data_IF_647221846396
#
_entry.id   IF_647221846396
#
_cell.length_a   1.000
_cell.length_b   1.000
_cell.length_c   1.000
_cell.angle_alpha   90.00
_cell.angle_beta   90.00
_cell.angle_gamma   90.00
#
_symmetry.space_group_name_H-M   'P 1'
#
loop_
_entity.id
_entity.type
_entity.pdbx_description
1 polymer ?
#
# COMPACT_ATOMS: atom_id res chain seq x y z
N UNK A 1 19.79 -64.44 -53.80
CA UNK A 1 19.79 -63.45 -52.86
C UNK A 1 19.31 -62.38 -52.85
N UNK A 2 18.20 -62.35 -52.07
CA UNK A 2 16.78 -61.27 -52.48
C UNK A 2 17.39 -60.15 -51.41
N UNK A 3 17.61 -59.05 -51.18
CA UNK A 3 17.82 -58.25 -50.39
C UNK A 3 16.39 -57.74 -50.06
N UNK A 4 16.00 -57.70 -48.56
CA UNK A 4 14.83 -57.27 -48.00
C UNK A 4 14.91 -56.22 -47.62
N UNK A 5 14.73 -54.49 -48.03
CA UNK A 5 14.62 -53.23 -47.64
C UNK A 5 14.09 -52.83 -46.44
N UNK A 6 14.33 -52.94 -44.79
CA UNK A 6 13.41 -52.51 -43.96
C UNK A 6 13.40 -51.04 -43.86
N UNK A 7 12.01 -50.50 -44.30
CA UNK A 7 11.15 -49.45 -43.77
C UNK A 7 11.14 -49.35 -42.43
N UNK A 8 11.71 -48.31 -41.98
CA UNK A 8 11.63 -47.91 -40.57
C UNK A 8 10.66 -46.63 -40.35
N UNK A 9 9.16 -46.91 -40.28
CA UNK A 9 8.62 -45.83 -40.26
C UNK A 9 8.14 -44.82 -39.02
N UNK A 10 9.41 -43.46 -38.64
CA UNK A 10 9.34 -42.60 -37.35
C UNK A 10 7.68 -42.23 -37.62
N UNK A 11 6.70 -42.21 -36.81
CA UNK A 11 5.92 -41.69 -36.62
C UNK A 11 6.01 -40.46 -35.89
N UNK A 12 6.19 -39.03 -36.16
CA UNK A 12 5.84 -37.77 -35.85
C UNK A 12 4.51 -37.58 -34.59
N UNK A 13 4.90 -37.75 -33.65
CA UNK A 13 4.25 -37.16 -32.78
C UNK A 13 4.14 -35.57 -32.63
N UNK A 14 3.18 -35.43 -32.94
CA UNK A 14 2.62 -33.61 -33.37
C UNK A 14 1.96 -33.33 -31.82
N UNK A 15 2.48 -32.98 -31.23
CA UNK A 15 2.10 -31.90 -30.12
C UNK A 15 1.55 -31.18 -30.33
N UNK A 16 0.06 -31.19 -30.41
CA UNK A 16 -1.03 -30.08 -30.69
C UNK A 16 -1.06 -29.29 -28.87
N UNK A 17 -0.26 -28.19 -29.71
CA UNK A 17 -0.20 -27.17 -28.54
C UNK A 17 -1.62 -26.92 -28.38
N UNK A 18 -2.13 -26.67 -27.17
CA UNK A 18 -3.84 -26.14 -27.03
C UNK A 18 -2.80 -24.89 -27.08
N UNK A 19 -3.52 -23.69 -27.62
CA UNK A 19 -3.26 -22.52 -27.15
C UNK A 19 -4.12 -22.06 -25.60
N UNK A 20 -2.61 -22.14 -24.80
CA UNK A 20 -3.44 -21.59 -23.25
C UNK A 20 -4.40 -20.80 -23.48
N UNK A 21 -5.47 -21.03 -22.65
CA UNK A 21 -6.68 -19.91 -22.25
C UNK A 21 -5.68 -18.84 -22.14
N UNK A 22 -6.04 -17.68 -22.18
CA UNK A 22 -5.44 -16.05 -21.77
C UNK A 22 -6.53 -16.39 -20.35
N UNK A 23 -6.05 -16.99 -19.25
CA UNK A 23 -6.86 -16.49 -18.03
C UNK A 23 -7.41 -15.62 -17.91
N UNK A 24 -8.63 -14.98 -18.21
CA UNK A 24 -9.25 -13.74 -17.81
C UNK A 24 -9.09 -13.62 -16.26
N UNK A 25 -7.80 -13.05 -16.09
CA UNK A 25 -7.75 -12.47 -14.89
C UNK A 25 -9.05 -11.06 -14.47
N UNK A 26 -9.66 -11.41 -13.44
CA UNK A 26 -10.47 -10.94 -13.06
C UNK A 26 -10.08 -9.51 -12.46
N UNK A 27 -10.16 -8.36 -13.26
CA UNK A 27 -9.56 -7.27 -12.75
C UNK A 27 -10.47 -6.76 -12.30
N UNK A 28 -10.26 -6.02 -10.98
CA UNK A 28 -10.96 -4.94 -10.35
C UNK A 28 -11.64 -3.91 -10.89
N UNK A 29 -12.65 -3.41 -10.92
CA UNK A 29 -13.71 -3.03 -11.90
C UNK A 29 -14.28 -1.77 -10.60
N UNK A 30 -14.58 -0.46 -11.22
CA UNK A 30 -15.41 0.67 -10.32
C UNK A 30 -16.85 0.48 -10.71
N UNK A 31 -17.39 -0.95 -10.78
CA UNK A 31 -18.35 -0.92 -11.07
C UNK A 31 -19.96 -1.11 -9.94
N UNK A 32 -19.25 -1.71 -8.59
CA UNK A 32 -19.46 -1.80 -7.43
C UNK A 32 -19.74 -3.21 -7.23
N UNK A 33 -18.93 -4.04 -7.96
CA UNK A 33 -18.95 -5.59 -7.47
C UNK A 33 -18.05 -5.53 -6.46
N UNK A 34 -18.13 -6.60 -5.51
CA UNK A 34 -16.87 -6.86 -4.40
C UNK A 34 -15.99 -7.97 -5.34
N UNK A 35 -14.97 -7.27 -5.41
CA UNK A 35 -13.41 -7.95 -5.96
C UNK A 35 -13.06 -9.05 -4.60
N UNK A 36 -12.28 -10.19 -4.82
CA UNK A 36 -11.91 -11.49 -3.66
C UNK A 36 -10.46 -11.85 -4.61
N UNK A 37 -9.41 -12.02 -3.69
CA UNK A 37 -8.22 -12.40 -3.69
C UNK A 37 -8.45 -13.63 -4.17
N UNK A 38 -7.96 -14.47 -5.60
CA UNK A 38 -7.94 -16.13 -5.44
C UNK A 38 -6.92 -16.69 -4.42
N UNK A 39 -7.34 -18.01 -4.35
CA UNK A 39 -6.33 -18.38 -2.50
C UNK A 39 -4.84 -18.75 -3.23
N UNK A 40 -4.47 -18.88 -4.41
CA UNK A 40 -3.08 -18.85 -5.31
C UNK A 40 -2.65 -17.70 -5.24
N UNK A 41 -2.83 -16.17 -4.88
CA UNK A 41 -2.41 -15.44 -4.71
C UNK A 41 -2.45 -14.73 -3.49
N UNK A 42 -2.73 -15.12 -2.61
CA UNK A 42 -2.29 -14.88 -1.06
C UNK A 42 -0.70 -15.16 -0.72
N UNK A 43 -0.02 -14.60 -0.11
CA UNK A 43 1.28 -14.72 0.27
C UNK A 43 1.45 -15.82 1.08
N UNK A 44 2.66 -16.78 1.21
CA UNK A 44 3.02 -17.63 1.82
C UNK A 44 3.87 -17.53 3.19
N UNK A 45 3.91 -16.19 3.10
CA UNK A 45 4.71 -15.71 3.96
C UNK A 45 4.20 -13.69 4.23
N UNK A 46 4.32 -13.61 5.30
CA UNK A 46 4.57 -12.27 5.70
C UNK A 46 5.35 -11.52 5.42
N UNK A 47 5.84 -11.89 5.11
CA UNK A 47 7.18 -10.61 4.49
C UNK A 47 8.10 -10.91 2.81
N UNK A 48 7.77 -10.84 2.10
CA UNK A 48 8.18 -10.47 1.11
C UNK A 48 8.28 -9.36 -0.14
N UNK A 49 8.84 -9.38 -0.87
CA UNK A 49 8.79 -8.25 -2.39
C UNK A 49 8.25 -9.17 -3.29
N UNK A 50 7.25 -9.47 -3.22
CA UNK A 50 6.40 -9.98 -4.36
C UNK A 50 5.20 -9.32 -4.80
N UNK A 51 4.49 -8.59 -3.83
CA UNK A 51 3.20 -7.87 -4.18
C UNK A 51 2.96 -7.29 -5.77
N UNK A 52 4.10 -6.32 -6.25
CA UNK A 52 3.80 -6.54 -7.80
C UNK A 52 3.39 -7.86 -8.46
N UNK A 53 3.98 -8.80 -8.33
CA UNK A 53 4.12 -10.02 -8.87
C UNK A 53 2.57 -10.80 -8.82
N UNK A 54 2.20 -10.81 -7.58
CA UNK A 54 1.01 -11.50 -6.80
C UNK A 54 0.14 -11.00 -6.94
N UNK A 55 -0.21 -9.75 -7.27
CA UNK A 55 -1.37 -8.75 -7.11
C UNK A 55 -1.98 -7.34 -8.21
N UNK A 56 -0.53 -7.69 -9.23
CA UNK A 56 -0.32 -6.22 -10.39
C UNK A 56 -0.85 -6.91 -11.39
N UNK A 57 -1.66 -8.19 -11.37
CA UNK A 57 -2.44 -8.42 -12.48
C UNK A 57 -3.77 -7.87 -12.67
N UNK A 58 -4.48 -7.95 -11.55
CA UNK A 58 -5.48 -6.67 -10.73
C UNK A 58 -5.79 -5.61 -10.68
N UNK A 59 -5.04 -4.95 -10.99
CA UNK A 59 -4.57 -3.25 -10.86
C UNK A 59 -4.00 -2.88 -12.15
N UNK A 60 -4.53 -1.38 -12.34
CA UNK A 60 -3.28 -0.80 -13.98
C UNK A 60 -3.09 0.26 -12.71
N UNK A 61 -2.88 1.41 -13.73
CA UNK A 61 -1.95 2.81 -13.09
C UNK A 61 -1.39 3.23 -12.09
N UNK A 62 -1.92 3.67 -11.04
CA UNK A 62 -0.92 4.50 -10.13
C UNK A 62 -1.36 3.12 -8.90
N UNK A 63 -2.24 2.36 -8.17
CA UNK A 63 -2.18 1.25 -7.79
C UNK A 63 -1.14 0.05 -8.15
N UNK A 64 -0.42 -0.06 -9.22
CA UNK A 64 0.78 -0.65 -9.62
C UNK A 64 1.40 -0.29 -9.12
N UNK A 65 2.02 1.16 -9.11
CA UNK A 65 3.21 1.84 -8.60
C UNK A 65 3.32 1.79 -7.11
N UNK A 66 2.00 1.81 -6.42
CA UNK A 66 1.96 1.93 -5.01
C UNK A 66 2.47 0.13 -4.95
N UNK A 67 2.05 -1.22 -5.49
CA UNK A 67 2.52 -1.94 -4.66
C UNK A 67 3.70 -2.59 -5.45
N UNK A 68 4.57 -1.86 -6.48
CA UNK A 68 5.90 -1.70 -6.37
C UNK A 68 6.75 -0.92 -5.41
N UNK A 69 5.84 0.23 -4.97
CA UNK A 69 6.15 0.84 -3.82
C UNK A 69 6.61 -0.05 -2.23
N UNK A 70 5.81 -1.08 -2.29
CA UNK A 70 5.58 -1.55 -0.90
C UNK A 70 6.86 -2.29 -1.07
N UNK A 71 7.18 -3.25 -2.37
CA UNK A 71 8.43 -4.38 -2.63
C UNK A 71 9.75 -3.76 -2.58
N UNK A 72 9.65 -2.40 -3.08
CA UNK A 72 10.87 -1.33 -2.40
C UNK A 72 11.02 -1.12 -0.70
N UNK A 73 9.88 -0.65 -0.21
CA UNK A 73 9.99 -0.82 1.04
C UNK A 73 10.31 -1.59 1.89
N UNK A 74 9.74 -2.61 1.70
CA UNK A 74 9.68 -4.40 2.17
C UNK A 74 11.11 -4.67 2.12
N UNK A 75 11.91 -4.93 1.22
CA UNK A 75 13.29 -4.68 0.58
C UNK A 75 14.44 -4.37 1.83
N UNK A 76 14.27 -2.82 2.68
CA UNK A 76 14.86 -1.94 3.60
C UNK A 76 14.86 -3.68 4.86
N UNK A 77 14.06 -4.04 5.17
CA UNK A 77 13.94 -5.23 6.17
C UNK A 77 12.71 -6.08 6.24
N UNK A 78 13.95 -7.55 5.09
CA UNK A 78 13.05 -8.67 4.89
C UNK A 78 12.21 -9.42 6.37
N UNK A 79 12.94 -9.26 7.54
CA UNK A 79 12.13 -9.80 8.63
C UNK A 79 11.89 -8.77 8.65
N UNK A 80 11.14 -8.05 8.82
CA UNK A 80 10.44 -7.01 9.35
C UNK A 80 10.96 -5.56 10.05
N UNK A 81 12.05 -5.76 10.53
CA UNK A 81 13.45 -4.58 10.85
C UNK A 81 12.58 -4.06 12.11
N UNK A 82 11.60 -4.91 12.57
CA UNK A 82 11.11 -4.35 14.50
C UNK A 82 10.44 -3.53 14.21
N UNK A 83 9.04 -4.10 15.03
CA UNK A 83 7.89 -3.04 15.39
C UNK A 83 8.21 -1.92 16.73
N UNK A 84 7.77 -0.44 16.57
CA UNK A 84 7.99 0.30 17.40
C UNK A 84 7.31 1.49 17.81
N UNK A 85 6.20 1.65 18.96
CA UNK A 85 5.44 2.61 18.63
C UNK A 85 5.50 3.21 19.72
N UNK A 86 5.77 4.69 19.61
CA UNK A 86 6.18 5.72 21.05
C UNK A 86 4.99 5.76 22.34
N UNK A 87 3.97 4.97 21.91
CA UNK A 87 3.28 5.46 22.69
C UNK A 87 3.37 6.04 23.84
N UNK A 88 4.16 6.23 24.51
CA UNK A 88 4.35 6.81 25.87
C UNK A 88 5.49 8.03 25.59
N UNK A 89 5.59 8.30 24.62
CA UNK A 89 5.93 9.30 24.67
C UNK A 89 5.01 10.89 23.42
N UNK A 90 5.10 11.86 24.00
CA UNK A 90 3.94 13.18 23.44
C UNK A 90 5.35 13.89 22.71
N UNK A 91 4.41 13.81 21.38
CA UNK A 91 3.79 13.17 20.68
C UNK A 91 4.13 11.51 20.28
N UNK A 92 3.35 10.47 20.02
CA UNK A 92 3.54 9.20 19.70
C UNK A 92 5.18 8.98 18.74
N UNK A 93 5.95 8.56 18.61
CA UNK A 93 6.92 8.69 17.40
C UNK A 93 6.57 7.10 16.40
N UNK A 94 6.46 7.60 15.22
CA UNK A 94 6.44 6.76 14.24
C UNK A 94 7.29 6.57 12.82
N UNK A 95 8.39 5.72 13.42
CA UNK A 95 9.31 5.41 12.37
C UNK A 95 9.17 4.66 11.86
N UNK A 96 10.10 4.94 10.15
CA UNK A 96 9.73 4.38 9.33
C UNK A 96 11.27 3.26 9.06
N UNK A 97 12.19 3.34 9.63
CA UNK A 97 13.49 2.55 9.40
C UNK A 97 14.81 2.42 8.74
N UNK A 98 14.33 3.51 7.60
CA UNK A 98 15.78 4.00 6.69
C UNK A 98 15.41 5.42 6.19
N UNK A 99 16.28 6.33 5.81
CA UNK A 99 16.47 7.47 5.24
C UNK A 99 15.32 7.16 4.33
N UNK A 100 14.49 8.16 4.12
CA UNK A 100 13.30 8.50 3.24
C UNK A 100 13.46 10.02 2.66
N UNK A 101 13.64 9.80 1.25
CA UNK A 101 13.64 10.89 0.57
C UNK A 101 12.77 10.56 -0.50
N UNK A 102 12.74 12.39 -1.24
CA UNK A 102 11.93 12.48 -2.09
C UNK A 102 12.48 13.00 -3.37
N UNK A 103 12.94 12.56 -4.44
CA UNK A 103 13.46 13.83 -5.43
C UNK A 103 14.80 13.91 -5.50
N UNK A 104 15.74 12.88 -4.30
CA UNK A 104 16.93 13.12 -3.50
C UNK A 104 16.87 13.68 -2.45
N UNK A 105 16.09 14.64 -1.95
CA UNK A 105 15.88 15.84 -1.21
C UNK A 105 15.73 14.56 0.13
N UNK A 106 15.87 15.08 1.16
CA UNK A 106 15.67 14.18 2.56
C UNK A 106 14.62 14.48 3.16
N UNK A 107 13.25 13.67 3.83
CA UNK A 107 12.17 13.63 4.21
C UNK A 107 12.47 13.62 5.96
N UNK A 108 12.89 12.54 6.34
CA UNK A 108 13.29 12.13 7.02
C UNK A 108 14.71 10.73 7.43
N UNK A 109 15.53 11.79 8.37
CA UNK A 109 16.87 11.06 8.76
C UNK A 109 16.10 10.17 9.88
N UNK A 110 16.50 8.83 10.05
CA UNK A 110 15.23 8.26 11.61
C UNK A 110 16.58 7.99 12.36
N UNK A 111 16.21 8.34 13.83
CA UNK A 111 17.19 8.00 14.60
C UNK A 111 16.77 6.40 14.73
N UNK A 112 16.05 5.23 14.28
CA UNK A 112 15.95 3.94 14.60
C UNK A 112 15.61 3.18 13.36
N UNK A 113 16.19 1.68 13.30
CA UNK A 113 15.67 1.01 12.53
C UNK A 113 14.45 0.30 12.49
N UNK A 114 13.82 0.65 13.51
CA UNK A 114 11.83 0.04 13.65
C UNK A 114 11.31 0.85 12.49
N UNK A 115 10.13 0.15 12.64
CA UNK A 115 9.00 0.67 11.62
C UNK A 115 7.41 0.97 12.80
N UNK A 116 6.71 1.79 12.36
CA UNK A 116 5.14 2.24 12.68
C UNK A 116 3.85 2.05 11.57
N UNK A 117 2.87 2.09 11.94
CA UNK A 117 2.11 1.71 10.53
C UNK A 117 1.74 3.15 9.93
N UNK A 118 1.56 4.03 10.53
CA UNK A 118 1.59 5.56 9.92
C UNK A 118 2.59 5.60 8.77
N UNK A 119 3.98 5.75 9.33
CA UNK A 119 5.31 5.52 8.92
C UNK A 119 5.47 5.17 7.90
N UNK A 120 5.13 3.32 8.09
CA UNK A 120 5.23 2.37 6.53
C UNK A 120 4.64 2.91 5.75
N UNK A 121 3.59 2.90 5.67
CA UNK A 121 2.59 3.37 4.96
C UNK A 121 2.55 4.94 4.03
N UNK A 122 3.57 5.77 4.95
CA UNK A 122 3.70 7.36 4.17
C UNK A 122 5.18 7.19 3.29
N UNK A 123 6.09 5.83 3.85
CA UNK A 123 7.29 5.67 2.93
C UNK A 123 6.68 5.10 2.09
N UNK A 124 5.91 4.02 1.71
CA UNK A 124 5.15 3.65 0.54
C UNK A 124 4.52 4.55 -0.30
N UNK A 125 4.12 5.96 0.09
CA UNK A 125 3.72 7.01 -0.67
C UNK A 125 4.73 7.38 -1.36
N UNK A 126 5.43 7.75 -0.45
CA UNK A 126 6.75 8.74 -1.25
C UNK A 126 7.76 7.63 -2.05
N UNK A 127 7.66 6.41 -2.14
CA UNK A 127 8.40 5.98 -2.79
C UNK A 127 7.29 5.55 -3.99
N UNK A 128 6.20 5.50 -3.69
CA UNK A 128 5.17 6.17 -4.91
C UNK A 128 5.97 6.86 -5.79
N UNK A 129 5.51 8.12 -5.48
CA UNK A 129 5.55 9.38 -5.87
C UNK A 129 7.02 9.54 -6.56
N UNK A 130 8.31 9.05 -5.81
CA UNK A 130 9.86 8.58 -6.31
C UNK A 130 9.24 7.50 -7.87
N UNK A 131 8.79 6.67 -7.88
CA UNK A 131 8.26 5.93 -9.30
C UNK A 131 7.51 6.67 -10.31
N UNK A 132 6.75 7.51 -9.69
CA UNK A 132 5.57 8.26 -10.65
C UNK A 132 6.78 9.37 -11.41
N UNK A 133 7.96 9.91 -10.99
CA UNK A 133 8.69 11.26 -10.86
C UNK A 133 9.95 11.45 -11.42
N UNK A 134 9.66 9.60 -11.74
CA UNK A 134 11.31 9.90 -12.12
C UNK A 134 11.92 10.68 -13.30
N UNK A 135 10.65 10.83 -14.52
CA UNK A 135 11.32 11.34 -15.62
C UNK A 135 11.14 12.88 -15.10
N UNK A 136 10.37 13.15 -14.05
CA UNK A 136 9.40 14.81 -13.99
C UNK A 136 10.72 15.27 -13.30
N UNK A 137 11.01 16.27 -14.39
CA UNK A 137 12.54 17.40 -13.69
C UNK A 137 12.76 18.58 -12.46
N UNK A 138 11.04 19.13 -12.70
CA UNK A 138 10.68 19.71 -12.28
C UNK A 138 10.79 20.00 -10.36
N UNK A 139 11.20 21.29 -9.99
CA UNK A 139 11.94 20.92 -8.40
C UNK A 139 10.64 21.06 -7.54
N UNK A 140 10.50 20.68 -6.73
CA UNK A 140 9.46 20.39 -5.82
C UNK A 140 9.06 22.42 -5.32
N UNK A 141 8.09 22.94 -5.25
CA UNK A 141 7.89 23.84 -4.34
C UNK A 141 8.58 24.10 -2.89
N UNK A 142 9.32 24.73 -2.24
CA UNK A 142 9.86 25.08 -0.96
C UNK A 142 9.12 24.67 0.24
N UNK A 143 8.11 24.69 -0.26
CA UNK A 143 6.46 24.92 0.66
C UNK A 143 5.37 23.48 0.96
N UNK A 144 5.78 23.19 -0.37
CA UNK A 144 5.01 21.70 -0.47
C UNK A 144 6.32 20.83 -0.45
N UNK A 145 7.67 20.40 -0.36
CA UNK A 145 8.60 19.85 -0.11
C UNK A 145 9.25 19.81 1.81
N UNK A 146 8.60 21.30 2.12
CA UNK A 146 8.61 21.45 3.75
C UNK A 146 7.30 20.61 4.36
N UNK A 147 5.80 21.02 3.85
CA UNK A 147 4.99 19.85 4.20
C UNK A 147 5.04 18.61 4.33
N UNK A 148 5.85 18.44 3.38
CA UNK A 148 6.37 16.74 3.12
C UNK A 148 7.39 16.40 4.64
N UNK A 149 7.89 17.00 4.70
CA UNK A 149 9.15 16.71 5.75
C UNK A 149 7.97 16.00 7.15
N UNK A 150 8.92 14.85 8.13
CA UNK A 150 8.55 14.27 9.12
C UNK A 150 9.08 14.91 10.28
N UNK A 151 9.80 15.93 10.05
CA UNK A 151 10.43 16.40 11.07
C UNK A 151 10.91 17.90 10.44
N UNK A 152 10.49 18.85 12.22
CA UNK A 152 10.79 20.07 11.71
C UNK A 152 12.12 20.45 11.35
N UNK A 153 12.70 22.07 11.32
CA UNK A 153 14.08 22.58 10.63
C UNK A 153 15.13 22.30 11.68
N UNK A 154 14.53 22.17 12.91
CA UNK A 154 15.55 22.05 14.12
C UNK A 154 15.64 20.27 14.32
N UNK A 155 15.13 19.15 13.48
CA UNK A 155 15.45 17.67 13.46
C UNK A 155 13.86 17.57 14.70
N UNK A 156 13.39 17.88 15.39
CA UNK A 156 12.68 18.01 16.88
C UNK A 156 11.29 17.29 15.49
N UNK A 157 10.38 16.68 16.25
CA UNK A 157 9.65 15.68 15.21
C UNK A 157 8.31 16.97 14.96
N UNK A 158 7.47 16.65 13.77
CA UNK A 158 6.48 17.20 13.60
C UNK A 158 4.91 16.71 14.00
N UNK A 159 4.20 17.23 15.22
CA UNK A 159 2.92 17.16 15.30
C UNK A 159 1.97 16.86 14.54
N UNK A 160 1.24 15.98 14.97
CA UNK A 160 -0.22 15.63 14.30
C UNK A 160 -0.94 16.75 14.35
N UNK A 161 -1.64 16.77 12.65
CA UNK A 161 -2.19 17.38 12.16
C UNK A 161 -1.31 18.95 11.65
N UNK A 162 -0.46 18.79 11.79
CA UNK A 162 0.49 19.89 10.87
C UNK A 162 1.09 19.43 9.62
N UNK A 163 0.61 20.27 8.80
CA UNK A 163 0.93 19.85 7.61
C UNK A 163 1.03 18.35 6.83
N UNK A 164 1.86 18.33 5.87
CA UNK A 164 0.76 16.83 4.87
C UNK A 164 1.48 15.62 5.99
N UNK A 165 2.79 14.78 6.52
CA UNK A 165 2.97 14.63 7.52
C UNK A 165 1.78 14.40 8.87
N UNK A 166 2.02 14.89 9.26
CA UNK A 166 1.15 15.61 10.05
C UNK A 166 -0.66 15.32 10.46
N UNK A 167 -1.01 15.76 9.01
CA UNK A 167 -1.84 15.26 8.55
C UNK A 167 -2.09 13.46 8.51
N UNK A 168 -1.13 13.20 8.01
CA UNK A 168 -0.78 11.52 7.69
C UNK A 168 -0.80 11.00 9.11
N UNK A 169 0.13 11.04 10.02
CA UNK A 169 -0.30 10.78 11.14
C UNK A 169 -0.86 10.47 12.32
N UNK A 170 -2.13 11.73 12.07
CA UNK A 170 -3.07 12.37 13.21
C UNK A 170 -3.94 10.52 13.31
N UNK A 171 -4.32 11.19 14.56
CA UNK A 171 -5.75 10.20 15.26
C UNK A 171 -6.78 9.67 13.87
N UNK A 172 -6.90 9.09 13.31
CA UNK A 172 -8.23 9.16 13.14
C UNK A 172 -8.24 8.31 11.72
N UNK A 173 -8.42 9.47 10.45
CA UNK A 173 -8.24 8.58 9.14
C UNK A 173 -6.98 9.27 8.13
N UNK A 174 -5.86 9.66 8.68
CA UNK A 174 -4.92 10.06 8.10
C UNK A 174 -4.64 10.30 7.17
N UNK A 175 -4.80 9.00 6.37
CA UNK A 175 -4.53 8.70 4.89
C UNK A 175 -5.36 9.69 4.01
N UNK A 176 -6.91 9.81 4.74
CA UNK A 176 -8.15 10.74 4.14
C UNK A 176 -7.54 12.46 4.58
N UNK A 177 -7.34 12.46 5.30
CA UNK A 177 -6.77 14.29 6.07
C UNK A 177 -5.97 14.66 4.82
N UNK A 178 -4.54 13.91 4.83
CA UNK A 178 -3.81 14.17 3.86
C UNK A 178 -3.63 13.84 2.47
N UNK A 179 -4.38 12.87 1.90
CA UNK A 179 -4.38 12.51 0.30
C UNK A 179 -5.35 13.14 -0.35
N UNK A 180 -6.97 13.48 0.41
CA UNK A 180 -7.83 13.52 -0.18
C UNK A 180 -8.48 15.13 0.33
N UNK A 181 -7.80 15.93 1.64
CA UNK A 181 -8.91 16.59 2.45
C UNK A 181 -7.46 17.75 1.74
N UNK A 182 -6.11 17.94 2.67
CA UNK A 182 -4.87 18.50 2.73
C UNK A 182 -4.16 19.09 1.05
N UNK A 183 -4.20 18.03 0.37
CA UNK A 183 -3.58 17.69 -0.58
C UNK A 183 -4.11 17.38 -2.36
N UNK A 184 -5.24 16.76 -1.96
CA UNK A 184 -6.13 16.73 -3.46
C UNK A 184 -5.70 15.68 -4.23
N UNK A 185 -4.66 14.72 -3.58
CA UNK A 185 -4.03 13.69 -4.59
C UNK A 185 -4.72 12.56 -4.23
N UNK A 186 -5.52 11.95 -3.84
CA UNK A 186 -6.18 10.93 -3.83
C UNK A 186 -8.18 11.25 -4.04
N UNK A 187 -8.63 10.14 -3.78
CA UNK A 187 -10.22 9.96 -3.86
C UNK A 187 -10.77 9.12 -2.74
N UNK A 188 -11.48 9.91 -2.23
CA UNK A 188 -12.20 8.33 -1.23
C UNK A 188 -12.70 7.43 -1.90
N UNK A 189 -12.96 6.39 -1.34
CA UNK A 189 -12.78 4.64 -2.32
C UNK A 189 -13.91 4.33 -1.12
N UNK A 190 -15.24 3.76 -1.62
CA UNK A 190 -16.02 2.64 -0.99
C UNK A 190 -15.54 1.47 -0.53
N UNK A 191 -15.50 0.31 0.39
CA UNK A 191 -15.00 -0.52 0.53
C UNK A 191 -15.32 -1.33 -0.49
N UNK A 192 -16.71 -1.54 -1.31
CA UNK A 192 -16.75 -2.49 -2.36
C UNK A 192 -15.90 -2.08 -3.97
N UNK A 193 -15.77 -0.75 -3.99
CA UNK A 193 -14.43 -0.63 -4.92
C UNK A 193 -12.77 -0.34 -4.34
N UNK A 194 -12.55 -1.27 -2.99
CA UNK A 194 -11.33 -1.18 -2.89
C UNK A 194 -10.60 -1.73 -3.27
N UNK A 195 -9.23 -1.64 -3.79
CA UNK A 195 -8.33 -2.61 -4.67
C UNK A 195 -6.77 -2.50 -4.14
N UNK A 196 -6.08 -3.65 -4.49
CA UNK A 196 -4.65 -3.64 -4.05
C UNK A 196 -3.57 -2.23 -4.43
N UNK A 197 -3.32 -1.99 -3.23
CA UNK A 197 -2.31 -0.46 -3.41
C UNK A 197 -3.35 0.56 -3.01
N UNK A 198 -4.78 0.47 -2.72
CA UNK A 198 -5.15 1.53 -2.26
C UNK A 198 -4.98 1.76 -0.44
N UNK A 199 -4.46 3.06 -0.32
CA UNK A 199 -4.08 3.35 1.08
C UNK A 199 -5.67 3.31 1.85
N UNK A 200 -5.25 3.08 3.34
CA UNK A 200 -6.48 2.29 4.06
C UNK A 200 -6.19 2.46 5.43
N UNK A 201 -6.94 3.20 6.20
CA UNK A 201 -7.18 3.49 7.59
C UNK A 201 -8.05 2.50 8.16
N UNK A 202 -7.88 1.47 9.14
CA UNK A 202 -8.82 0.91 9.74
C UNK A 202 -8.87 1.41 11.53
N UNK A 203 -10.20 1.27 11.66
CA UNK A 203 -11.03 1.51 12.79
C UNK A 203 -11.26 0.19 13.44
N UNK A 204 -10.61 -0.44 14.87
CA UNK A 204 -10.69 -1.85 15.40
C UNK A 204 -12.20 -1.58 16.41
N UNK A 205 -12.92 -2.70 16.29
CA UNK A 205 -13.88 -2.76 17.47
C UNK A 205 -13.37 -2.74 18.51
N UNK A 206 -11.81 -3.46 18.82
CA UNK A 206 -11.43 -3.13 20.31
C UNK A 206 -10.15 -2.71 19.62
N UNK A 207 -9.11 -1.83 19.91
CA UNK A 207 -7.90 -0.61 19.49
C UNK A 207 -7.95 0.19 19.04
N UNK A 208 -6.82 1.05 19.00
CA UNK A 208 -6.21 2.55 18.30
C UNK A 208 -7.16 2.01 16.28
N UNK A 209 -6.29 3.33 15.94
CA UNK A 209 -6.60 3.18 14.46
C UNK A 209 -5.13 2.38 13.34
N UNK A 210 -5.13 2.17 12.76
CA UNK A 210 -4.39 1.39 11.98
C UNK A 210 -3.80 2.07 10.38
N UNK A 211 -3.02 2.23 10.16
CA UNK A 211 -2.82 2.97 8.73
C UNK A 211 -2.13 1.91 7.75
N UNK A 212 -2.89 1.40 6.74
CA UNK A 212 -2.29 0.19 6.15
C UNK A 212 -2.35 0.60 4.73
N UNK A 213 -1.48 -0.60 3.96
CA UNK A 213 -1.63 -0.53 2.10
C UNK A 213 -3.01 -1.68 1.93
N UNK A 214 -4.31 -1.51 1.30
CA UNK A 214 -5.30 -2.53 1.14
C UNK A 214 -4.66 -3.29 0.18
N UNK A 215 -4.34 -5.07 0.31
CA UNK A 215 -3.99 -6.29 -0.41
C UNK A 215 -5.43 -6.93 -1.25
N UNK A 216 -6.54 -6.70 -0.70
CA UNK A 216 -7.58 -7.20 -1.30
C UNK A 216 -8.50 -7.57 0.25
N UNK A 217 -9.95 -8.08 -0.56
CA UNK A 217 -10.45 -8.65 0.24
C UNK A 217 -10.39 -10.50 -0.20
N UNK A 218 -11.08 -11.56 1.19
CA UNK A 218 -10.49 -12.80 0.69
C UNK A 218 -11.64 -13.44 1.57
N UNK A 219 -12.30 -14.65 0.68
CA UNK A 219 -13.23 -15.53 1.43
C UNK A 219 -12.66 -16.57 1.11
N UNK A 220 -12.75 -17.18 2.63
CA UNK A 220 -12.66 -18.22 2.53
C UNK A 220 -13.60 -19.50 2.35
N UNK A 221 -13.33 -20.79 2.65
CA UNK A 221 -14.12 -22.08 1.98
C UNK A 221 -15.35 -22.23 2.76
N UNK A 222 -15.12 -21.81 3.73
CA UNK A 222 -16.06 -21.75 5.34
C UNK A 222 -17.33 -20.56 5.43
N UNK A 223 -17.08 -19.44 4.35
CA UNK A 223 -17.34 -18.28 4.13
C UNK A 223 -17.08 -16.75 5.21
N UNK A 224 -15.79 -17.53 5.99
CA UNK A 224 -15.32 -16.26 6.87
C UNK A 224 -14.75 -15.71 5.85
N UNK A 225 -15.16 -13.77 5.95
CA UNK A 225 -14.21 -12.96 5.20
C UNK A 225 -13.25 -12.35 5.57
N UNK A 226 -12.05 -12.29 5.07
CA UNK A 226 -10.78 -11.17 5.48
C UNK A 226 -10.77 -10.18 5.15
N UNK A 227 -9.79 -9.65 5.46
CA UNK A 227 -9.02 -8.19 4.64
C UNK A 227 -7.18 -8.29 4.94
N UNK A 228 -6.97 -8.67 3.74
CA UNK A 228 -5.47 -8.60 3.48
C UNK A 228 -4.78 -6.87 3.51
N UNK A 229 -3.87 -7.18 3.80
CA UNK A 229 -3.19 -5.69 4.11
C UNK A 229 -1.83 -5.30 4.39
N UNK A 230 -1.12 -4.44 3.62
CA UNK A 230 0.56 -4.48 4.04
C UNK A 230 0.67 -3.51 4.99
N UNK A 231 1.74 -3.35 6.23
CA UNK A 231 1.75 -2.77 7.24
C UNK A 231 2.78 -2.67 7.89
N UNK A 232 3.15 -1.88 9.05
CA UNK A 232 4.03 -2.37 10.07
C UNK A 232 3.43 -2.43 11.50
N UNK A 233 3.78 -3.41 12.10
CA UNK A 233 2.55 -3.77 13.44
C UNK A 233 3.52 -4.85 14.57
N UNK A 234 2.88 -5.32 15.48
CA UNK A 234 3.82 -5.78 16.21
C UNK A 234 4.03 -7.87 16.15
N UNK A 235 2.68 -8.10 14.85
CA UNK A 235 2.54 -9.61 14.75
C UNK A 235 3.37 -10.00 13.51
N UNK A 236 4.04 -8.85 12.99
CA UNK A 236 4.73 -9.11 11.45
C UNK A 236 6.64 -8.33 11.81
N UNK A 237 6.41 -8.24 13.73
CA UNK A 237 7.57 -7.37 13.97
C UNK A 237 8.12 -6.62 12.95
N UNK A 238 7.26 -5.47 12.83
CA UNK A 238 7.33 -4.53 11.88
C UNK A 238 6.87 -4.80 10.54
N UNK A 239 7.67 -4.20 9.71
CA UNK A 239 6.80 -4.58 8.14
C UNK A 239 6.10 -5.79 7.86
N UNK A 240 5.54 -6.11 6.88
CA UNK A 240 5.17 -7.01 6.14
C UNK A 240 2.89 -7.74 6.23
N UNK A 241 2.53 -8.20 5.54
CA UNK A 241 0.96 -8.79 5.16
C UNK A 241 0.80 -9.44 6.24
N UNK A 242 -0.98 -9.22 6.73
CA UNK A 242 -1.17 -9.48 7.96
C UNK A 242 -2.99 -10.25 6.61
N UNK A 243 -3.13 -10.70 6.98
CA UNK A 243 -4.83 -11.62 6.85
C UNK A 243 -5.78 -11.08 8.45
N UNK A 244 -6.72 -10.78 8.12
CA UNK A 244 -7.00 -10.52 9.40
C UNK A 244 -8.89 -10.49 9.32
N UNK A 245 -9.49 -11.32 10.21
CA UNK A 245 -11.14 -11.36 9.87
C UNK A 245 -11.70 -9.71 10.19
N UNK A 246 -13.31 -9.93 9.36
CA UNK A 246 -13.59 -8.81 8.94
C UNK A 246 -14.11 -8.36 10.64
N UNK A 247 -14.57 -9.32 11.24
CA UNK A 247 -15.46 -9.13 12.49
C UNK A 247 -14.66 -8.33 13.38
N UNK A 248 -13.35 -8.21 13.24
CA UNK A 248 -12.51 -7.55 13.91
C UNK A 248 -12.40 -5.76 13.66
N UNK A 249 -12.82 -5.67 12.48
CA UNK A 249 -13.38 -4.33 12.12
C UNK A 249 -14.25 -3.84 12.13
N UNK A 250 -14.06 -2.23 12.72
CA UNK A 250 -15.45 -1.49 12.87
C UNK A 250 -15.94 -0.53 11.95
N UNK A 251 -14.90 -0.24 11.23
CA UNK A 251 -15.29 0.75 9.80
C UNK A 251 -13.73 0.72 9.16
N UNK A 252 -13.86 1.19 8.08
CA UNK A 252 -12.10 1.60 7.37
C UNK A 252 -12.62 3.52 6.41
N UNK A 253 -11.31 3.71 5.85
CA UNK A 253 -11.52 4.99 5.25
C UNK A 253 -10.39 4.16 4.41
N UNK A 254 -11.07 4.32 3.09
CA UNK A 254 -9.88 4.06 2.32
C UNK A 254 -10.06 4.66 0.93
N UNK A 255 -9.14 5.39 0.31
CA UNK A 255 -8.29 6.49 -0.57
C UNK A 255 -7.61 6.06 -1.57
N UNK A 256 -7.50 6.47 -3.14
CA UNK A 256 -6.76 6.00 -3.78
C UNK A 256 -5.88 6.97 -4.50
N UNK A 257 -4.98 7.08 -4.48
CA UNK A 257 -4.00 7.90 -5.21
C UNK A 257 -4.55 8.23 -6.59
N UNK A 258 -5.08 9.56 -7.30
CA UNK A 258 -5.38 9.74 -8.45
C UNK A 258 -4.59 11.03 -8.90
N UNK A 259 -4.26 11.57 -8.31
CA UNK A 259 -3.37 13.31 -8.68
C UNK A 259 -2.65 13.22 -8.26
N UNK A 260 -1.19 12.08 -8.59
CA UNK A 260 -0.08 12.81 -7.97
C UNK A 260 0.36 13.85 -8.49
N UNK A 261 0.24 14.73 -9.70
CA UNK A 261 0.55 15.81 -9.81
C UNK A 261 0.50 17.28 -8.85
N UNK A 262 -0.89 17.14 -8.11
CA UNK A 262 -1.43 18.13 -7.05
C UNK A 262 -0.42 18.13 -6.33
N UNK A 263 1.28 17.13 -6.05
CA UNK A 263 2.37 17.73 -5.30
C UNK A 263 2.34 18.66 -5.42
N UNK A 264 2.38 19.46 -6.85
CA UNK A 264 3.28 20.85 -6.87
C UNK A 264 2.80 21.88 -7.28
N UNK A 265 1.14 21.54 -6.43
CA UNK A 265 0.12 22.51 -7.11
C UNK A 265 -0.74 22.73 -5.05
N UNK A 266 -0.65 21.80 -4.63
CA UNK A 266 -1.19 22.21 -3.64
C UNK A 266 -1.38 23.11 -2.61
N UNK A 267 -1.99 24.02 -1.97
CA UNK A 267 -1.53 25.22 -0.58
C UNK A 267 -1.37 24.17 0.60
N UNK A 268 -0.14 24.37 1.39
CA UNK A 268 0.07 24.02 2.36
C UNK A 268 -0.67 24.91 3.53
N UNK A 269 -1.23 25.91 2.90
CA UNK A 269 -2.53 26.32 4.71
C UNK A 269 -3.93 25.95 4.31
N UNK A 270 -4.08 24.68 4.01
CA UNK A 270 -5.37 23.88 3.33
C UNK A 270 -5.40 23.85 4.74
N UNK A 271 -6.33 23.95 5.26
CA UNK A 271 -7.21 23.16 6.97
C UNK A 271 -8.10 21.74 6.08
N UNK A 272 -8.12 20.92 7.50
CA UNK A 272 -8.49 19.38 7.50
C UNK A 272 -9.70 19.51 8.06
N UNK A 273 -10.60 18.84 8.30
CA UNK A 273 -11.86 18.24 9.17
C UNK A 273 -11.45 17.38 9.87
N UNK A 274 -11.16 16.54 10.83
CA UNK A 274 -10.74 15.51 11.33
C UNK A 274 -11.76 14.70 12.13
N UNK A 275 -13.02 15.42 12.13
CA UNK A 275 -13.91 14.53 12.19
C UNK A 275 -14.49 14.06 11.37
N UNK A 276 -14.43 13.01 10.74
CA UNK A 276 -14.99 12.27 9.70
C UNK A 276 -15.65 10.84 9.61
N UNK A 277 -16.65 10.12 8.84
CA UNK A 277 -17.01 9.03 9.22
C UNK A 277 -16.65 7.81 8.30
N UNK A 278 -16.30 7.01 8.64
CA UNK A 278 -15.57 5.74 8.21
C UNK A 278 -16.67 5.06 7.58
N UNK A 279 -16.44 4.28 6.35
CA UNK A 279 -17.32 3.18 5.80
C UNK A 279 -17.20 1.61 7.05
N UNK A 280 -18.62 1.63 7.47
CA UNK A 280 -18.82 0.12 7.35
C UNK A 280 -18.45 -0.48 6.03
N UNK A 281 -18.05 -1.80 6.53
CA UNK A 281 -17.97 -3.07 5.73
C UNK A 281 -19.37 -3.67 5.43
N UNK A 282 -20.28 -3.10 5.07
CA UNK A 282 -21.57 -3.87 4.28
C UNK A 282 -22.02 -4.68 2.91
N UNK A 283 -21.72 -5.58 3.53
CA UNK A 283 -22.06 -6.78 2.05
C UNK A 283 -23.23 -7.31 2.19
#
# INVERSE_FOLDING_TARGET
>A
MKKVFLFIVVQFIVFSCTPSETAHVDRTMDDGTWFFLKPADLPGEAQHTRHLELLGSYVEGYNKKVLQAIDIVQATAMDGGGYFAGLNVEPAESPIGYPLKLKNQALLEPPRTTSYCSGSSYAVFIETLNLLLVENKNPLPAANYEALRMQEMDGSRREDNVKFWGNWNADGFGNHFALVQYSNMADKILPVNARPGDFMNIAWKHGGGHSVIFLGWYQEPDGERKLLYWSSQKRTNGMGDELVSLDKIRQVMTVRLSRPDQLFEFNPETMTNTVVAGDTINW
#
